data_IF_900357905114
#
_entry.id   IF_900357905114
#
_cell.length_a   1.000
_cell.length_b   1.000
_cell.length_c   1.000
_cell.angle_alpha   90.00
_cell.angle_beta   90.00
_cell.angle_gamma   90.00
#
_symmetry.space_group_name_H-M   'P 1'
#
loop_
_entity.id
_entity.type
_entity.pdbx_description
1 polymer ?
#
# COMPACT_ATOMS: atom_id res chain seq x y z
N UNK A 1 -6.57 -6.58 -3.48
CA UNK A 1 -6.41 -5.34 -4.19
C UNK A 1 -5.97 -5.83 -5.98
N UNK A 2 -7.26 -5.07 -7.10
CA UNK A 2 -7.39 -5.51 -8.14
C UNK A 2 -5.96 -4.73 -9.07
N UNK A 3 -5.93 -3.41 -8.66
CA UNK A 3 -4.60 -2.49 -9.37
C UNK A 3 -3.52 -2.62 -9.06
N UNK A 4 -2.68 -2.69 -9.58
CA UNK A 4 -1.24 -2.61 -8.93
C UNK A 4 -0.58 -1.52 -8.88
N UNK A 5 -0.67 -0.97 -7.63
CA UNK A 5 -0.11 0.35 -7.38
C UNK A 5 1.10 0.06 -6.02
N UNK A 6 2.21 1.29 -6.36
CA UNK A 6 3.16 0.96 -5.56
C UNK A 6 2.60 1.50 -3.84
N UNK A 7 2.73 0.73 -3.03
CA UNK A 7 2.45 0.89 -1.46
C UNK A 7 3.11 -0.20 -0.72
N UNK A 8 3.48 0.20 0.66
CA UNK A 8 4.29 -0.82 1.76
C UNK A 8 3.46 -2.11 2.05
N UNK A 9 2.18 -2.08 1.84
CA UNK A 9 1.45 -2.63 2.57
C UNK A 9 0.62 -3.68 1.63
N UNK A 10 0.99 -3.73 0.02
CA UNK A 10 0.37 -4.29 -0.87
C UNK A 10 0.99 -4.90 -1.85
N UNK A 11 1.36 -5.94 -2.24
CA UNK A 11 2.45 -6.74 -3.69
C UNK A 11 1.70 -6.39 -4.55
N UNK A 12 2.55 -7.23 -5.43
CA UNK A 12 2.06 -6.95 -6.90
C UNK A 12 1.10 -7.91 -7.45
N UNK A 13 0.60 -9.32 -7.10
CA UNK A 13 0.01 -9.67 -6.68
C UNK A 13 -1.60 -9.69 -5.84
N UNK A 14 -1.94 -8.25 -5.13
CA UNK A 14 -2.75 -7.79 -4.66
C UNK A 14 -2.82 -8.15 -3.48
N UNK A 15 -2.22 -8.62 -2.87
CA UNK A 15 -2.87 -9.28 -1.32
C UNK A 15 -2.06 -8.00 -0.42
N UNK A 16 -2.76 -7.73 0.48
CA UNK A 16 -2.86 -6.61 1.14
C UNK A 16 -2.66 -7.36 2.84
N UNK A 17 -1.30 -6.31 3.29
CA UNK A 17 -1.17 -6.36 4.58
C UNK A 17 -1.94 -5.56 5.49
N UNK A 18 -3.10 -5.70 6.71
CA UNK A 18 -3.76 -5.16 7.35
C UNK A 18 -4.08 -6.41 8.36
N UNK A 19 -3.86 -5.73 9.59
CA UNK A 19 -3.30 -6.14 11.19
C UNK A 19 -4.92 -6.96 11.70
N UNK A 20 -6.24 -6.07 11.23
CA UNK A 20 -7.08 -6.50 11.67
C UNK A 20 -7.95 -7.59 10.69
N UNK A 21 -7.44 -8.13 9.24
CA UNK A 21 -7.45 -8.74 8.30
C UNK A 21 -6.79 -10.61 8.70
N UNK A 22 -6.00 -10.12 10.05
CA UNK A 22 -5.15 -11.11 10.50
C UNK A 22 -4.98 -11.62 11.82
N UNK A 23 -4.07 -11.33 12.74
CA UNK A 23 -4.10 -11.49 14.16
C UNK A 23 -4.55 -10.49 14.72
N UNK A 24 -5.15 -9.42 14.76
CA UNK A 24 -6.36 -8.31 15.18
C UNK A 24 -7.41 -8.75 15.00
N UNK A 25 -7.91 -9.37 13.60
CA UNK A 25 -9.16 -10.00 13.67
C UNK A 25 -10.18 -10.50 15.05
N UNK A 26 -11.19 -9.58 15.47
CA UNK A 26 -12.01 -9.87 16.71
C UNK A 26 -13.48 -10.20 15.83
N UNK A 27 -14.21 -10.62 16.18
CA UNK A 27 -16.00 -11.14 16.19
C UNK A 27 -16.78 -9.61 16.13
N UNK A 28 -16.11 -8.82 16.91
CA UNK A 28 -16.83 -7.50 16.98
C UNK A 28 -16.17 -6.30 16.11
N UNK A 29 -14.92 -7.01 14.87
CA UNK A 29 -14.90 -6.18 13.71
C UNK A 29 -15.75 -6.03 12.68
N UNK A 30 -16.76 -4.91 12.09
CA UNK A 30 -17.18 -5.41 10.74
C UNK A 30 -16.65 -4.47 9.70
N UNK A 31 -17.57 -4.70 8.89
CA UNK A 31 -17.23 -4.13 7.10
C UNK A 31 -16.37 -2.58 7.63
N UNK A 32 -17.05 -1.76 8.20
CA UNK A 32 -16.84 -0.56 8.41
C UNK A 32 -15.47 -0.29 9.51
N UNK A 33 -14.74 -1.15 10.38
CA UNK A 33 -13.84 -1.20 10.55
C UNK A 33 -12.52 -1.39 9.56
N UNK A 34 -13.13 -3.03 8.84
CA UNK A 34 -12.71 -2.75 8.05
C UNK A 34 -12.17 -1.95 6.51
N UNK A 35 -12.97 -1.13 6.34
CA UNK A 35 -12.97 0.31 5.60
C UNK A 35 -12.22 1.18 6.25
N UNK A 36 -12.30 1.28 7.24
CA UNK A 36 -11.51 2.40 7.78
C UNK A 36 -9.87 2.17 8.10
N UNK A 37 -9.70 0.58 8.29
CA UNK A 37 -8.65 0.10 8.19
C UNK A 37 -7.76 0.50 7.05
N UNK A 38 -8.11 0.02 5.48
CA UNK A 38 -8.03 0.64 4.34
C UNK A 38 -7.91 1.38 4.12
N UNK A 39 -8.67 2.68 4.60
CA UNK A 39 -8.25 4.39 4.13
C UNK A 39 -7.45 4.61 5.02
N UNK A 40 -7.05 3.83 5.99
CA UNK A 40 -5.65 4.48 7.37
C UNK A 40 -4.81 3.88 6.41
N UNK A 41 -4.79 2.81 5.71
CA UNK A 41 -3.01 2.38 5.07
C UNK A 41 -2.94 3.22 4.09
N UNK A 42 -4.11 4.08 3.19
CA UNK A 42 -3.30 5.25 2.69
C UNK A 42 -3.03 6.40 3.08
N UNK A 43 -3.54 6.94 3.85
CA UNK A 43 -3.17 7.94 4.84
C UNK A 43 -2.02 7.78 5.60
N UNK A 44 -2.09 6.50 6.03
CA UNK A 44 -0.54 6.55 6.94
C UNK A 44 -0.27 4.87 6.39
N UNK A 45 0.73 4.58 5.80
CA UNK A 45 1.34 3.42 5.39
C UNK A 45 2.37 2.83 6.07
N UNK A 46 2.56 1.42 6.79
CA UNK A 46 3.28 1.29 7.90
C UNK A 46 4.45 -0.10 7.07
N UNK A 47 5.38 0.85 7.37
CA UNK A 47 6.70 0.41 7.11
C UNK A 47 7.31 -0.58 7.65
N UNK A 48 6.50 -1.52 8.70
CA UNK A 48 6.99 -2.72 9.91
C UNK A 48 6.91 -3.78 9.66
N UNK A 49 5.66 -4.22 8.25
CA UNK A 49 5.46 -5.23 8.44
C UNK A 49 4.68 -4.97 6.65
N UNK A 50 6.30 -4.28 5.78
CA UNK A 50 5.69 -4.44 4.31
C UNK A 50 5.75 -5.84 3.64
N UNK A 51 4.77 -5.80 2.72
CA UNK A 51 5.06 -6.59 1.04
C UNK A 51 5.31 -6.42 0.53
N UNK A 52 5.77 -4.88 0.30
CA UNK A 52 6.36 -4.14 -0.52
C UNK A 52 7.68 -3.56 -0.03
N UNK A 53 8.61 -4.63 0.22
CA UNK A 53 9.64 -3.89 0.88
C UNK A 53 10.88 -2.72 0.43
N UNK A 54 10.79 -2.78 -1.24
CA UNK A 54 11.23 -1.49 -1.71
C UNK A 54 10.54 0.11 -1.16
N UNK A 55 9.25 -0.49 -1.38
CA UNK A 55 8.33 1.01 -0.99
C UNK A 55 8.53 1.34 0.31
N UNK A 56 8.15 0.68 0.97
CA UNK A 56 8.87 0.73 2.60
C UNK A 56 10.27 0.98 3.09
N UNK A 57 11.34 0.59 2.32
CA UNK A 57 12.71 1.24 2.63
C UNK A 57 13.11 2.62 1.86
N UNK A 58 11.82 2.87 1.08
CA UNK A 58 11.91 4.13 0.89
C UNK A 58 10.88 5.49 1.30
N UNK A 59 10.37 4.59 1.43
CA UNK A 59 9.40 5.44 2.92
C UNK A 59 10.25 5.88 3.65
N UNK A 60 10.64 4.91 4.47
CA UNK A 60 12.03 5.10 5.62
C UNK A 60 13.02 6.02 5.02
N UNK A 61 13.30 5.83 4.50
CA UNK A 61 14.89 6.66 3.87
C UNK A 61 14.38 8.03 3.27
N UNK A 62 13.27 8.62 3.00
CA UNK A 62 12.96 9.77 1.80
C UNK A 62 11.64 9.85 1.91
N UNK A 63 10.87 10.00 2.79
CA UNK A 63 9.36 10.42 2.25
C UNK A 63 8.91 11.41 1.03
N UNK A 64 9.87 12.27 0.91
CA UNK A 64 9.60 12.83 -0.33
C UNK A 64 9.96 11.91 -1.48
N UNK A 65 11.03 11.58 -1.73
CA UNK A 65 11.15 10.40 -3.13
C UNK A 65 9.95 9.60 -3.28
N UNK A 66 10.06 8.63 -1.81
CA UNK A 66 8.66 7.98 -1.68
C UNK A 66 7.05 8.66 -2.67
N UNK A 67 6.92 9.92 -1.96
CA UNK A 67 5.69 10.96 -2.57
C UNK A 67 6.22 10.86 -4.12
N UNK A 68 7.19 10.81 -4.86
CA UNK A 68 7.46 10.96 -6.45
C UNK A 68 7.18 9.97 -7.02
N UNK A 69 7.63 8.79 -6.05
CA UNK A 69 7.15 7.12 -6.97
C UNK A 69 5.75 6.82 -6.73
N UNK A 70 5.06 7.54 -5.84
CA UNK A 70 3.48 7.13 -5.95
C UNK A 70 2.84 8.35 -6.72
N UNK A 71 3.16 9.31 -7.26
CA UNK A 71 2.99 9.89 -8.02
C UNK A 71 2.74 9.59 -9.56
N UNK A 72 4.02 8.74 -9.93
CA UNK A 72 4.74 8.88 -11.09
C UNK A 72 4.19 6.87 -11.19
N UNK A 73 4.09 6.35 -10.19
CA UNK A 73 3.54 4.74 -10.53
C UNK A 73 1.94 5.38 -10.78
N UNK A 74 1.17 5.60 -9.74
CA UNK A 74 -0.38 6.52 -9.88
C UNK A 74 -0.59 6.91 -11.26
N UNK A 75 0.51 7.33 -12.12
CA UNK A 75 -0.19 7.87 -13.51
C UNK A 75 0.53 7.04 -14.42
N UNK A 76 0.69 5.29 -14.09
CA UNK A 76 1.33 4.34 -14.96
C UNK A 76 2.83 4.13 -15.12
N UNK A 77 3.18 5.08 -14.53
CA UNK A 77 4.90 4.83 -14.69
C UNK A 77 5.59 3.12 -13.87
N UNK A 78 6.89 3.36 -14.17
CA UNK A 78 7.46 2.19 -13.89
C UNK A 78 9.14 2.40 -12.60
N UNK A 79 8.69 1.79 -11.99
CA UNK A 79 9.63 1.91 -10.68
C UNK A 79 10.61 0.22 -10.75
N UNK A 80 11.69 0.54 -10.82
CA UNK A 80 12.35 -0.53 -10.66
C UNK A 80 12.14 -2.10 -11.90
N UNK A 81 11.67 -1.58 -13.04
CA UNK A 81 11.88 -2.61 -14.09
C UNK A 81 9.89 -2.68 -13.79
N UNK A 82 9.35 -2.60 -12.79
CA UNK A 82 7.60 -2.95 -12.66
C UNK A 82 7.02 -1.91 -13.04
N UNK A 83 5.97 -2.42 -14.07
CA UNK A 83 4.99 -0.90 -14.97
C UNK A 83 3.59 -1.23 -13.53
N UNK A 84 3.25 -0.09 -13.48
CA UNK A 84 2.03 0.17 -12.40
C UNK A 84 1.07 -0.07 -13.08
N UNK A 85 -0.47 0.31 -12.93
CA UNK A 85 -1.61 0.62 -13.13
C UNK A 85 -1.82 2.36 -13.06
N UNK A 86 -2.42 2.97 -14.02
CA UNK A 86 -2.95 3.80 -14.45
C UNK A 86 -4.12 4.40 -13.34
N UNK A 87 -3.92 4.80 -12.69
CA UNK A 87 -5.25 4.93 -11.53
C UNK A 87 -5.23 6.24 -11.02
N UNK A 88 -4.60 7.17 -11.75
CA UNK A 88 -5.73 8.54 -11.88
C UNK A 88 -6.61 8.93 -12.71
N UNK A 89 -7.81 9.34 -12.34
CA UNK A 89 -9.20 9.68 -12.95
C UNK A 89 -8.93 11.10 -13.72
#
# INVERSE_FOLDING_TARGET
>A
CTQKIYHPNIDLEGNVCLNILREDWTAVLNLTSIIFGIIFLFSSPNPNDPLNKEAAKVLNSNAKTFTTNVRQTMAGGTIDGVKYHRVLI
#
